data_IF_050189818832
#
_entry.id   IF_050189818832
#
_cell.length_a   1.000
_cell.length_b   1.000
_cell.length_c   1.000
_cell.angle_alpha   90.00
_cell.angle_beta   90.00
_cell.angle_gamma   90.00
#
_symmetry.space_group_name_H-M   'P 1'
#
loop_
_entity.id
_entity.type
_entity.pdbx_description
1 polymer ?
#
# COMPACT_ATOMS: atom_id res chain seq x y z
N UNK A 1 0.32 -17.33 -10.52
CA UNK A 1 -0.02 -16.18 -9.53
C UNK A 1 0.14 -14.93 -10.40
N UNK A 2 -1.58 -14.14 -10.54
CA UNK A 2 -1.40 -13.09 -10.88
C UNK A 2 -0.22 -11.48 -10.93
N UNK A 3 -0.03 -11.12 -11.66
CA UNK A 3 0.63 -10.25 -11.50
C UNK A 3 0.09 -9.22 -12.55
N UNK A 4 0.73 -7.98 -11.94
CA UNK A 4 0.64 -6.86 -12.10
C UNK A 4 1.43 -5.50 -11.78
N UNK A 5 1.52 -4.82 -13.69
CA UNK A 5 2.63 -3.72 -13.61
C UNK A 5 1.82 -2.43 -12.18
N UNK A 6 3.29 -2.26 -11.87
CA UNK A 6 3.18 -1.06 -11.02
C UNK A 6 3.28 0.59 -12.23
N UNK A 7 2.44 1.05 -11.40
CA UNK A 7 1.93 2.43 -12.06
C UNK A 7 2.22 3.52 -10.86
N UNK A 8 3.09 4.40 -10.85
CA UNK A 8 2.75 5.41 -9.89
C UNK A 8 2.12 6.90 -9.89
N UNK A 9 1.66 7.00 -8.58
CA UNK A 9 0.72 7.83 -8.70
C UNK A 9 1.70 8.98 -7.88
N UNK A 10 1.83 10.31 -8.39
CA UNK A 10 2.24 11.55 -8.02
C UNK A 10 0.96 12.39 -7.43
N UNK A 11 1.50 13.45 -6.73
CA UNK A 11 0.30 14.47 -5.86
C UNK A 11 0.03 15.08 -7.23
N UNK A 12 -1.09 15.56 -7.54
CA UNK A 12 -1.73 16.24 -8.88
C UNK A 12 -3.16 16.61 -7.89
N UNK A 13 -3.39 17.82 -8.78
CA UNK A 13 -4.65 19.28 -8.92
C UNK A 13 -5.50 18.39 -9.77
N UNK A 14 -6.54 17.93 -9.95
CA UNK A 14 -7.95 17.78 -10.65
C UNK A 14 -8.35 19.30 -10.54
N UNK A 15 -9.16 20.18 -11.93
CA UNK A 15 -9.58 21.27 -11.60
C UNK A 15 -10.99 20.95 -12.22
N UNK A 16 -11.64 21.53 -12.06
CA UNK A 16 -13.37 21.60 -12.64
C UNK A 16 -12.80 22.78 -14.01
N UNK A 17 -13.27 22.34 -15.33
CA UNK A 17 -13.35 23.41 -16.26
C UNK A 17 -13.00 24.76 -16.20
N UNK A 18 -14.32 25.24 -15.13
CA UNK A 18 -13.78 26.88 -15.16
C UNK A 18 -12.19 27.53 -14.51
N UNK A 19 -12.04 26.66 -13.58
CA UNK A 19 -10.61 26.72 -12.51
C UNK A 19 -9.39 26.49 -13.61
N UNK A 20 -9.47 25.49 -14.18
CA UNK A 20 -8.62 25.25 -14.98
C UNK A 20 -8.11 26.54 -16.16
N UNK A 21 -9.44 26.52 -17.20
CA UNK A 21 -9.39 27.84 -17.97
C UNK A 21 -8.79 28.73 -17.48
N UNK A 22 -9.53 29.40 -16.12
CA UNK A 22 -8.94 30.98 -15.23
C UNK A 22 -7.31 30.75 -15.55
N UNK A 23 -7.03 29.15 -14.72
CA UNK A 23 -5.30 29.38 -14.69
C UNK A 23 -4.36 29.01 -15.85
N UNK A 24 -5.20 28.61 -17.06
CA UNK A 24 -4.24 28.04 -18.38
C UNK A 24 -4.80 28.49 -19.35
N UNK A 25 -6.00 29.12 -19.52
CA UNK A 25 -6.46 29.83 -20.74
C UNK A 25 -7.89 28.85 -21.22
N UNK A 26 -8.48 29.54 -21.78
CA UNK A 26 -9.86 28.93 -22.96
C UNK A 26 -9.32 27.89 -23.50
N UNK A 27 -8.08 28.14 -24.72
CA UNK A 27 -8.31 27.47 -25.63
C UNK A 27 -6.74 26.50 -24.70
N UNK A 28 -6.37 25.96 -23.54
CA UNK A 28 -5.66 24.83 -23.29
C UNK A 28 -5.45 23.94 -23.32
N UNK A 29 -4.90 23.00 -23.74
CA UNK A 29 -5.10 21.72 -24.01
C UNK A 29 -5.43 20.90 -22.96
N UNK A 30 -6.12 19.71 -23.42
CA UNK A 30 -6.53 18.82 -22.57
C UNK A 30 -5.15 17.79 -21.88
N UNK A 31 -4.15 18.20 -21.80
CA UNK A 31 -2.74 17.79 -21.47
C UNK A 31 -2.55 17.88 -20.17
N UNK A 32 -1.71 17.35 -19.37
CA UNK A 32 -1.23 17.30 -17.91
C UNK A 32 -0.34 18.62 -17.98
N UNK A 33 -1.00 19.86 -17.22
CA UNK A 33 0.04 20.98 -17.25
C UNK A 33 0.30 20.98 -15.40
N UNK A 34 1.39 22.09 -15.22
CA UNK A 34 1.99 21.91 -13.83
C UNK A 34 1.54 23.11 -13.65
N UNK A 35 1.01 23.13 -12.28
CA UNK A 35 1.04 24.49 -11.20
C UNK A 35 1.53 24.05 -9.85
N UNK A 36 2.38 25.24 -9.74
CA UNK A 36 2.54 25.76 -8.10
C UNK A 36 1.28 25.48 -7.28
N UNK A 37 1.16 24.87 -6.02
CA UNK A 37 -0.07 25.31 -4.96
C UNK A 37 0.60 25.28 -3.88
N UNK A 38 0.36 26.36 -2.72
CA UNK A 38 0.60 26.84 -1.78
C UNK A 38 -0.46 26.72 -0.48
N UNK A 39 0.03 26.22 0.52
CA UNK A 39 -1.29 26.07 1.52
C UNK A 39 -0.23 26.55 2.74
N UNK A 40 0.27 27.34 3.63
CA UNK A 40 0.24 28.07 4.82
C UNK A 40 1.52 28.71 3.96
N UNK A 41 2.99 28.44 4.32
CA UNK A 41 3.80 28.76 4.36
C UNK A 41 4.66 27.70 3.27
N UNK A 42 4.01 26.69 2.77
CA UNK A 42 4.51 25.52 2.07
C UNK A 42 4.04 25.66 0.83
N UNK A 43 4.66 25.16 0.11
CA UNK A 43 5.04 25.45 -1.76
C UNK A 43 4.40 23.38 -2.22
N UNK A 44 4.40 23.23 -2.91
CA UNK A 44 4.40 21.92 -4.20
C UNK A 44 3.98 22.59 -5.00
N UNK A 45 5.06 21.45 -6.16
CA UNK A 45 4.37 21.93 -7.68
C UNK A 45 3.42 20.44 -8.17
N UNK A 46 2.54 20.63 -8.25
CA UNK A 46 1.80 18.85 -8.88
C UNK A 46 1.09 19.26 -10.34
N UNK A 47 1.16 18.11 -10.45
CA UNK A 47 0.92 17.89 -11.83
C UNK A 47 -0.66 18.09 -12.37
N UNK A 48 -1.70 19.31 -13.05
CA UNK A 48 -2.94 19.68 -12.90
C UNK A 48 -3.68 18.38 -14.18
N UNK A 49 -4.84 18.69 -14.21
CA UNK A 49 -5.75 17.69 -15.08
C UNK A 49 -7.00 18.19 -14.78
N UNK A 50 -7.92 18.07 -16.09
CA UNK A 50 -9.45 18.53 -16.28
C UNK A 50 -10.14 17.62 -15.23
N UNK A 51 -11.02 17.92 -14.52
CA UNK A 51 -12.14 16.86 -14.07
C UNK A 51 -13.20 17.94 -13.84
N UNK A 52 -14.17 17.19 -13.54
CA UNK A 52 -15.35 17.00 -13.12
C UNK A 52 -15.81 17.71 -11.59
N UNK A 53 -14.85 17.64 -10.94
CA UNK A 53 -14.61 18.32 -9.48
C UNK A 53 -12.96 18.84 -9.09
N UNK A 54 -13.09 19.27 -8.36
CA UNK A 54 -12.04 20.44 -7.64
C UNK A 54 -11.67 18.97 -6.82
N UNK A 55 -10.25 18.42 -7.16
CA UNK A 55 -10.07 17.76 -6.06
C UNK A 55 -8.34 17.94 -5.88
N UNK A 56 -7.60 17.71 -4.98
CA UNK A 56 -6.13 18.13 -4.91
C UNK A 56 -5.80 16.65 -3.66
N UNK A 57 -4.80 15.46 -4.76
CA UNK A 57 -4.74 14.30 -4.29
C UNK A 57 -3.18 14.89 -3.99
N UNK A 58 -2.75 14.22 -2.81
CA UNK A 58 -1.49 13.95 -1.76
C UNK A 58 -0.82 12.78 -2.01
N UNK A 59 -0.05 12.72 -2.25
CA UNK A 59 1.23 11.27 -1.51
C UNK A 59 0.85 11.82 -0.04
N UNK A 60 1.31 10.56 0.80
CA UNK A 60 1.41 10.65 2.08
C UNK A 60 2.26 11.35 2.29
N UNK A 61 3.85 11.01 1.84
CA UNK A 61 5.12 12.36 2.17
C UNK A 61 4.45 13.44 2.15
N UNK A 62 3.64 14.45 1.24
CA UNK A 62 3.34 15.56 0.26
C UNK A 62 2.31 15.78 1.96
N UNK A 63 1.09 15.29 2.28
CA UNK A 63 0.44 15.65 3.27
C UNK A 63 1.27 15.75 4.43
N UNK A 64 1.98 15.44 5.05
CA UNK A 64 2.88 15.32 5.54
C UNK A 64 3.72 16.72 5.96
N UNK A 65 4.37 16.94 4.97
CA UNK A 65 4.94 18.52 4.12
C UNK A 65 4.05 19.46 4.42
N UNK A 66 2.60 19.82 4.22
CA UNK A 66 1.80 20.40 3.91
C UNK A 66 1.16 20.91 5.53
N UNK A 67 1.44 19.98 6.26
CA UNK A 67 1.14 19.77 7.40
C UNK A 67 -0.56 19.36 7.65
N UNK A 68 -1.03 18.43 6.73
CA UNK A 68 -2.28 18.14 6.57
C UNK A 68 -2.67 17.04 7.10
N UNK A 69 -3.12 17.29 8.39
CA UNK A 69 -3.53 15.58 9.30
C UNK A 69 -4.37 14.50 8.11
N UNK A 70 -3.39 13.25 8.03
CA UNK A 70 -4.14 12.27 6.58
C UNK A 70 -5.50 11.71 6.93
N UNK A 71 -5.69 11.21 8.57
CA UNK A 71 -6.92 10.63 9.16
C UNK A 71 -8.57 10.96 8.84
N UNK A 72 -8.23 11.86 7.76
CA UNK A 72 -10.07 11.83 7.12
C UNK A 72 -10.19 11.48 5.56
N UNK A 73 -9.00 10.61 4.73
CA UNK A 73 -9.32 10.95 3.44
C UNK A 73 -9.19 9.44 3.12
N UNK A 74 -10.04 9.27 2.84
CA UNK A 74 -10.66 7.78 1.81
C UNK A 74 -10.83 7.89 0.16
N UNK A 75 -10.36 7.25 -0.73
CA UNK A 75 -10.80 7.49 -1.85
C UNK A 75 -11.58 7.49 -2.21
N UNK A 76 -12.45 7.09 -1.66
CA UNK A 76 -14.36 6.71 -1.97
C UNK A 76 -14.69 8.23 -1.88
N UNK A 77 -15.65 9.19 -2.21
CA UNK A 77 -15.91 10.18 -2.02
C UNK A 77 -17.37 10.00 -1.53
N UNK A 78 -17.06 10.48 -0.25
CA UNK A 78 -17.59 10.18 1.28
C UNK A 78 -18.49 11.81 1.32
N UNK A 79 -19.37 11.91 2.02
CA UNK A 79 -19.58 13.80 2.03
C UNK A 79 -18.57 14.35 3.22
N UNK A 80 -18.03 13.53 3.69
CA UNK A 80 -16.84 13.92 4.68
C UNK A 80 -15.79 14.33 4.11
N UNK A 81 -15.22 14.82 2.96
CA UNK A 81 -14.03 15.18 2.68
C UNK A 81 -13.45 16.68 2.93
N UNK A 82 -12.41 16.54 3.27
CA UNK A 82 -11.88 18.07 4.11
C UNK A 82 -11.69 19.05 2.65
N UNK A 83 -12.60 19.76 3.22
CA UNK A 83 -12.69 21.30 2.33
C UNK A 83 -11.58 21.70 2.46
N UNK A 84 -10.51 21.81 1.47
CA UNK A 84 -9.34 23.01 1.55
C UNK A 84 -9.61 24.35 0.76
N UNK A 85 -9.03 25.62 1.14
CA UNK A 85 -8.66 25.97 0.08
C UNK A 85 -7.39 26.31 0.12
N UNK A 86 -6.94 26.59 -1.38
CA UNK A 86 -5.25 26.45 -1.86
C UNK A 86 -4.97 27.49 -2.95
N UNK A 87 -3.89 28.23 -2.52
CA UNK A 87 -3.92 28.89 -3.63
C UNK A 87 -3.09 28.59 -4.86
N UNK A 88 -3.23 28.50 -6.19
CA UNK A 88 -2.44 27.78 -7.37
C UNK A 88 -1.98 28.70 -7.84
N UNK A 89 -1.21 28.69 -8.38
CA UNK A 89 0.02 29.46 -9.37
C UNK A 89 0.31 29.03 -10.25
N UNK A 90 -0.29 29.39 -11.70
CA UNK A 90 0.16 28.33 -12.60
C UNK A 90 -0.08 30.31 -14.16
N UNK A 91 1.01 29.82 -14.62
CA UNK A 91 1.35 30.93 -15.84
C UNK A 91 1.55 32.31 -15.18
N UNK A 92 1.84 32.65 -14.21
CA UNK A 92 1.71 34.24 -13.60
C UNK A 92 0.13 34.39 -13.09
N UNK A 93 -0.47 33.47 -13.22
CA UNK A 93 -1.79 34.10 -12.13
C UNK A 93 -1.79 33.07 -11.31
N UNK A 94 -2.75 33.61 -10.37
CA UNK A 94 -3.05 32.96 -8.87
C UNK A 94 -4.49 32.95 -8.82
N UNK A 95 -5.07 31.78 -8.34
CA UNK A 95 -6.26 31.57 -7.87
C UNK A 95 -6.87 30.60 -6.47
N UNK A 96 -7.96 30.92 -6.05
CA UNK A 96 -8.10 30.36 -5.04
C UNK A 96 -9.06 29.34 -5.38
N UNK A 97 -8.64 27.66 -4.70
CA UNK A 97 -9.33 26.85 -5.36
C UNK A 97 -9.69 26.14 -3.62
N UNK A 98 -11.11 26.11 -4.49
CA UNK A 98 -11.94 25.38 -3.26
C UNK A 98 -12.30 23.82 -3.47
N UNK A 99 -11.99 22.59 -2.97
CA UNK A 99 -12.21 21.56 -3.53
C UNK A 99 -12.07 20.68 -2.39
N UNK A 100 -12.04 19.27 -3.07
CA UNK A 100 -11.34 18.09 -1.74
C UNK A 100 -10.11 18.04 -0.94
N UNK A 101 -9.69 17.21 -0.27
CA UNK A 101 -8.30 17.18 -0.32
C UNK A 101 -8.55 15.08 -0.20
N UNK A 102 -7.48 14.91 -0.86
CA UNK A 102 -8.02 13.22 -0.95
C UNK A 102 -6.60 12.61 -1.16
N UNK A 103 -5.89 11.62 -0.66
CA UNK A 103 -4.76 11.09 -0.03
C UNK A 103 -5.04 9.68 -1.58
N UNK A 104 -3.66 9.65 -1.88
CA UNK A 104 -3.77 8.58 -2.98
C UNK A 104 -3.60 7.27 -2.24
N UNK A 105 -4.38 6.32 -2.48
CA UNK A 105 -4.01 4.80 -1.64
C UNK A 105 -3.49 4.25 -2.86
N UNK A 106 -3.29 2.57 -2.10
CA UNK A 106 -2.68 1.76 -2.82
C UNK A 106 -4.25 1.18 -3.54
N UNK A 107 -4.05 0.77 -4.90
CA UNK A 107 -5.18 0.32 -5.23
C UNK A 107 -4.45 -0.85 -6.33
N UNK A 108 -5.35 -2.00 -6.37
CA UNK A 108 -5.40 -2.52 -7.51
C UNK A 108 -6.32 -2.39 -8.39
N UNK A 109 -6.48 -1.82 -9.83
CA UNK A 109 -6.98 -1.82 -10.69
C UNK A 109 -7.10 -2.78 -11.93
N UNK A 110 -8.78 -3.20 -11.49
CA UNK A 110 -8.49 -4.55 -12.44
C UNK A 110 -9.91 -4.71 -13.30
N UNK A 111 -9.85 -4.98 -14.52
CA UNK A 111 -11.44 -5.16 -15.34
C UNK A 111 -12.14 -6.49 -14.46
N UNK A 112 -13.59 -5.78 -14.74
CA UNK A 112 -14.32 -6.95 -14.36
C UNK A 112 -14.02 -8.03 -14.71
N UNK A 113 -13.42 -8.84 -15.72
CA UNK A 113 -12.97 -10.03 -15.76
C UNK A 113 -12.13 -10.79 -14.97
N UNK A 114 -11.20 -9.57 -14.57
CA UNK A 114 -10.10 -10.15 -13.76
C UNK A 114 -10.52 -10.24 -12.76
N UNK A 115 -11.06 -9.80 -11.98
CA UNK A 115 -12.20 -9.94 -10.85
C UNK A 115 -12.95 -10.86 -10.63
N UNK A 116 -13.54 -11.26 -11.81
CA UNK A 116 -14.30 -12.40 -11.39
C UNK A 116 -13.44 -14.26 -11.45
N UNK A 117 -12.28 -13.99 -12.43
CA UNK A 117 -11.47 -14.91 -12.11
C UNK A 117 -10.93 -15.31 -10.65
N UNK A 118 -10.51 -14.05 -10.57
CA UNK A 118 -9.71 -14.36 -9.05
C UNK A 118 -10.59 -13.92 -7.75
N UNK A 119 -11.72 -13.98 -8.10
CA UNK A 119 -13.39 -13.87 -7.05
C UNK A 119 -12.87 -12.75 -6.19
N UNK A 120 -12.51 -11.32 -6.63
CA UNK A 120 -12.38 -10.20 -5.88
C UNK A 120 -14.04 -9.26 -6.51
N UNK A 121 -14.07 -8.49 -5.33
CA UNK A 121 -15.16 -7.65 -5.75
C UNK A 121 -14.59 -6.08 -5.31
N UNK A 122 -15.34 -4.72 -5.69
CA UNK A 122 -14.93 -3.33 -5.90
C UNK A 122 -14.64 -3.15 -4.33
N UNK A 123 -13.44 -2.69 -4.44
CA UNK A 123 -13.67 -2.04 -2.71
C UNK A 123 -12.48 -3.39 -1.48
N UNK A 124 -13.02 -4.08 -2.15
CA UNK A 124 -12.09 -4.98 -1.18
C UNK A 124 -10.47 -4.88 -0.83
N UNK A 125 -10.13 -5.20 0.07
CA UNK A 125 -8.92 -5.28 0.57
C UNK A 125 -7.94 -6.43 -0.12
N UNK A 126 -6.98 -6.18 -0.41
CA UNK A 126 -5.66 -7.31 -0.82
C UNK A 126 -4.15 -7.05 -0.02
N UNK A 127 -3.13 -8.31 -0.24
CA UNK A 127 -2.01 -7.55 -0.16
C UNK A 127 -1.19 -8.23 -1.62
N UNK A 128 -0.28 -7.00 -1.69
CA UNK A 128 0.60 -6.94 -3.04
C UNK A 128 1.73 -7.21 -2.53
N UNK A 129 2.88 -7.88 -3.36
CA UNK A 129 4.10 -7.84 -3.00
C UNK A 129 4.86 -7.87 -4.29
N UNK A 130 5.99 -7.15 -4.03
CA UNK A 130 7.32 -6.89 -4.76
C UNK A 130 8.58 -7.50 -4.07
N UNK A 131 9.02 -8.45 -5.35
CA UNK A 131 10.11 -9.53 -5.20
C UNK A 131 11.71 -9.31 -5.95
N UNK A 132 11.56 -7.52 -6.61
CA UNK A 132 11.87 -6.83 -6.99
C UNK A 132 13.15 -5.94 -6.18
N UNK A 133 14.49 -5.51 -5.85
CA UNK A 133 14.86 -4.07 -4.79
C UNK A 133 15.08 -4.57 -3.68
N UNK A 134 13.37 -4.54 -3.10
CA UNK A 134 13.62 -4.52 -1.08
C UNK A 134 12.61 -5.78 -1.39
N UNK A 135 12.24 -6.64 -1.02
CA UNK A 135 10.95 -7.94 -0.46
C UNK A 135 10.22 -7.17 0.56
N UNK A 136 9.14 -6.67 -0.21
CA UNK A 136 8.14 -5.27 0.01
C UNK A 136 7.03 -6.14 -0.07
N UNK A 137 5.87 -5.96 1.19
CA UNK A 137 4.53 -6.22 1.35
C UNK A 137 3.35 -4.98 1.26
N UNK A 138 2.79 -4.80 0.15
CA UNK A 138 2.04 -3.98 0.23
C UNK A 138 0.91 -4.27 1.07
N UNK A 139 0.45 -3.91 2.32
CA UNK A 139 -1.23 -4.01 2.69
C UNK A 139 -2.24 -2.93 2.37
N UNK A 140 -3.40 -3.08 2.53
CA UNK A 140 -4.13 -1.56 2.57
C UNK A 140 -4.60 -1.64 1.38
N UNK A 141 -4.49 -2.36 0.28
CA UNK A 141 -4.08 -2.37 -1.33
C UNK A 141 -6.07 -2.69 -1.88
N UNK A 142 -6.71 -1.48 -1.88
CA UNK A 142 -8.17 -1.53 -2.27
C UNK A 142 -8.23 -1.93 -4.06
N UNK A 143 -9.36 -2.81 -4.21
CA UNK A 143 -9.43 -3.25 -5.37
C UNK A 143 -10.42 -2.34 -6.24
N UNK A 144 -10.14 -1.81 -6.88
CA UNK A 144 -10.97 -0.99 -8.13
C UNK A 144 -11.41 -1.55 -9.53
N UNK A 145 -12.60 -1.34 -9.73
CA UNK A 145 -12.75 -1.96 -11.20
C UNK A 145 -13.00 -0.79 -12.24
N UNK A 146 -11.99 -0.61 -13.19
CA UNK A 146 -11.87 -0.17 -14.49
C UNK A 146 -12.18 -0.44 -15.30
N UNK A 147 -12.52 0.13 -16.63
CA UNK A 147 -12.58 -0.54 -17.94
C UNK A 147 -11.04 -0.20 -18.50
N UNK A 148 -9.78 0.11 -17.98
CA UNK A 148 -8.48 -0.09 -18.16
C UNK A 148 -7.82 -0.76 -18.21
N UNK A 149 -6.48 -0.68 -18.35
CA UNK A 149 -5.32 -2.00 -18.26
C UNK A 149 -5.27 -2.45 -16.70
N UNK A 150 -4.98 -3.76 -16.16
CA UNK A 150 -5.14 -4.25 -15.23
C UNK A 150 -3.55 -3.78 -14.08
N UNK A 151 -3.74 -3.41 -13.16
CA UNK A 151 -2.26 -2.66 -12.91
C UNK A 151 -2.38 -1.95 -11.65
N UNK A 152 -1.35 -2.49 -10.80
CA UNK A 152 -1.08 -1.59 -9.37
C UNK A 152 -0.85 -0.27 -9.20
N UNK A 153 -1.52 0.54 -8.87
CA UNK A 153 -0.81 2.21 -8.48
C UNK A 153 -0.57 2.38 -7.26
N UNK A 154 0.94 2.55 -6.62
CA UNK A 154 1.25 3.19 -5.48
C UNK A 154 1.93 4.50 -5.52
N UNK A 155 1.69 4.48 -4.58
CA UNK A 155 1.71 6.54 -4.22
C UNK A 155 3.58 6.70 -4.64
N UNK A 156 4.22 7.32 -5.06
CA UNK A 156 5.58 7.35 -5.59
C UNK A 156 6.54 7.40 -4.31
N UNK A 157 6.35 7.81 -2.95
CA UNK A 157 6.67 8.34 -2.20
C UNK A 157 6.74 6.52 -1.50
N UNK A 158 6.09 6.15 -1.86
CA UNK A 158 6.02 4.11 -1.14
C UNK A 158 6.67 3.75 -2.30
N UNK A 159 6.72 3.71 -3.39
CA UNK A 159 7.66 2.92 -4.48
C UNK A 159 9.06 3.02 -4.31
N UNK A 160 9.45 4.56 -4.09
CA UNK A 160 10.52 4.79 -3.87
C UNK A 160 11.57 3.68 -2.59
N UNK A 161 10.64 3.89 -1.84
CA UNK A 161 10.85 3.24 -0.21
C UNK A 161 11.38 1.69 -0.50
N UNK A 162 10.41 1.31 -1.31
CA UNK A 162 10.55 -0.14 -1.86
C UNK A 162 12.04 -0.29 -3.22
N UNK A 163 12.17 0.88 -3.77
CA UNK A 163 13.07 0.60 -4.75
C UNK A 163 12.50 0.13 -6.24
N UNK A 164 11.10 0.31 -6.35
CA UNK A 164 10.44 0.23 -7.47
C UNK A 164 10.52 0.71 -8.96
N UNK A 165 10.54 0.16 -9.72
CA UNK A 165 10.03 1.33 -11.20
C UNK A 165 9.05 1.14 -11.82
N UNK A 166 8.35 1.76 -12.32
CA UNK A 166 7.44 1.89 -13.20
C UNK A 166 7.23 0.63 -13.86
N UNK A 167 5.99 0.00 -14.63
CA UNK A 167 6.03 -1.37 -15.29
C UNK A 167 6.75 -2.71 -13.99
N UNK A 168 7.67 -2.44 -12.79
CA UNK A 168 7.74 -3.23 -12.05
C UNK A 168 6.85 -4.24 -11.86
N UNK A 169 6.38 -5.74 -11.48
CA UNK A 169 5.74 -6.71 -11.11
C UNK A 169 5.14 -6.55 -9.80
N UNK A 170 4.17 -6.32 -9.66
CA UNK A 170 3.81 -6.59 -7.74
C UNK A 170 2.84 -8.15 -8.24
N UNK A 171 2.91 -8.85 -6.71
CA UNK A 171 2.06 -10.03 -6.99
C UNK A 171 1.19 -10.38 -5.95
N UNK A 172 -0.18 -10.60 -6.30
CA UNK A 172 -0.99 -11.09 -5.16
C UNK A 172 -1.07 -12.03 -4.62
N UNK A 173 -1.04 -11.61 -3.14
CA UNK A 173 -0.37 -12.84 -2.27
C UNK A 173 -1.94 -13.06 -1.17
N UNK A 174 -2.57 -12.59 -1.16
CA UNK A 174 -3.87 -12.49 -0.24
C UNK A 174 -4.65 -11.63 -0.22
N UNK A 175 -5.63 -11.28 0.77
CA UNK A 175 -6.89 -11.14 0.89
C UNK A 175 -6.50 -10.31 2.34
N UNK A 176 -6.87 -8.82 2.35
CA UNK A 176 -6.52 -8.09 3.93
C UNK A 176 -7.93 -7.73 4.13
N UNK A 177 -7.52 -7.49 5.37
CA UNK A 177 -8.68 -6.19 6.13
C UNK A 177 -8.12 -4.51 6.21
N UNK A 178 -9.37 -3.52 6.28
CA UNK A 178 -8.95 -2.17 5.71
C UNK A 178 -7.94 -1.66 7.31
N UNK A 179 -7.59 -2.17 8.24
CA UNK A 179 -7.21 -1.88 9.49
C UNK A 179 -5.89 -2.92 9.32
N UNK A 180 -5.57 -4.05 8.62
CA UNK A 180 -4.45 -4.81 8.77
C UNK A 180 -3.11 -4.40 8.07
N UNK A 181 -2.76 -3.66 9.31
CA UNK A 181 -1.22 -3.02 9.48
C UNK A 181 -0.01 -4.21 8.76
N UNK A 182 0.38 -4.31 7.62
CA UNK A 182 1.07 -5.58 7.18
C UNK A 182 2.56 -5.32 8.58
N UNK A 183 2.51 -6.44 9.29
CA UNK A 183 3.14 -6.39 10.34
C UNK A 183 4.75 -6.69 9.66
N UNK A 184 5.44 -5.52 9.73
CA UNK A 184 6.70 -5.35 9.07
C UNK A 184 7.92 -6.07 9.85
N UNK A 185 7.56 -7.42 9.83
CA UNK A 185 8.99 -8.12 9.68
C UNK A 185 9.00 -8.67 8.09
N UNK A 186 10.34 -7.98 7.22
CA UNK A 186 10.95 -8.41 6.07
C UNK A 186 9.65 -9.85 5.58
N UNK A 187 8.69 -9.61 4.58
CA UNK A 187 8.53 -10.85 4.13
C UNK A 187 9.38 -11.10 3.09
N UNK A 188 10.59 -11.85 3.79
CA UNK A 188 11.01 -12.86 2.12
C UNK A 188 10.05 -13.97 2.10
N UNK A 189 8.93 -13.26 0.71
CA UNK A 189 8.03 -14.16 -0.45
C UNK A 189 8.19 -15.67 0.16
N UNK A 190 7.22 -16.27 0.58
CA UNK A 190 7.85 -17.79 0.90
C UNK A 190 8.34 -18.45 -0.51
N UNK A 191 9.61 -18.53 -0.65
CA UNK A 191 10.27 -19.83 -0.83
C UNK A 191 10.19 -21.18 -0.14
N UNK A 192 9.21 -21.21 1.07
CA UNK A 192 9.03 -21.81 1.72
C UNK A 192 8.09 -21.21 3.40
N UNK A 193 6.70 -21.35 3.11
CA UNK A 193 6.21 -22.14 4.53
C UNK A 193 7.32 -23.34 4.93
N UNK A 194 7.62 -23.67 5.13
CA UNK A 194 8.03 -24.73 5.71
C UNK A 194 7.53 -24.86 6.76
N UNK A 195 6.42 -25.00 7.66
CA UNK A 195 6.27 -25.31 8.38
C UNK A 195 7.08 -26.05 8.93
N UNK A 196 8.00 -25.92 9.99
CA UNK A 196 8.38 -27.15 10.67
C UNK A 196 7.67 -28.07 10.70
N UNK A 197 7.89 -29.08 9.68
CA UNK A 197 7.33 -30.61 10.30
C UNK A 197 8.24 -31.30 11.41
N UNK A 198 7.77 -30.58 12.55
CA UNK A 198 8.19 -31.01 14.00
C UNK A 198 6.47 -32.09 13.28
N UNK A 199 6.68 -32.99 13.01
CA UNK A 199 6.05 -33.77 13.21
C UNK A 199 6.25 -34.82 14.53
N UNK A 200 5.34 -34.68 15.59
CA UNK A 200 5.22 -35.14 16.91
C UNK A 200 6.40 -36.49 16.81
N UNK A 201 7.01 -36.53 17.33
CA UNK A 201 8.27 -37.78 17.28
C UNK A 201 7.49 -39.39 17.19
N UNK A 202 7.54 -40.43 16.08
CA UNK A 202 6.75 -41.43 15.87
C UNK A 202 6.89 -41.97 17.24
N UNK A 203 6.52 -41.85 18.50
CA UNK A 203 6.27 -41.90 19.94
C UNK A 203 5.09 -41.70 20.57
N UNK A 204 3.80 -41.36 20.21
CA UNK A 204 2.71 -40.87 20.95
C UNK A 204 2.70 -39.55 21.51
N UNK A 205 3.85 -38.97 21.69
CA UNK A 205 3.87 -38.10 22.81
C UNK A 205 4.27 -36.37 21.37
N UNK A 206 2.58 -35.74 21.90
CA UNK A 206 2.55 -34.19 20.85
C UNK A 206 3.65 -33.05 21.65
N UNK A 207 4.54 -33.68 22.17
CA UNK A 207 5.74 -32.44 22.95
C UNK A 207 6.94 -32.51 21.90
N UNK A 208 7.21 -31.15 21.90
CA UNK A 208 8.23 -30.60 21.07
C UNK A 208 9.66 -30.77 22.01
N UNK A 209 10.67 -31.14 22.27
CA UNK A 209 11.66 -31.60 22.73
C UNK A 209 12.90 -30.42 22.51
N UNK A 210 13.64 -30.50 23.65
CA UNK A 210 15.15 -29.32 23.52
C UNK A 210 15.53 -29.64 22.60
N UNK A 211 15.59 -30.70 22.10
CA UNK A 211 17.04 -31.33 21.13
C UNK A 211 15.65 -30.89 19.58
N UNK A 212 14.83 -31.08 19.49
CA UNK A 212 14.09 -30.76 18.34
C UNK A 212 14.25 -29.08 17.98
N UNK A 213 13.93 -27.89 19.36
CA UNK A 213 14.36 -26.93 19.21
C UNK A 213 15.60 -26.44 18.51
N UNK A 214 16.56 -26.78 19.08
CA UNK A 214 18.22 -26.77 18.72
C UNK A 214 18.84 -27.00 17.67
N UNK A 215 18.23 -28.43 16.84
CA UNK A 215 18.50 -28.95 15.68
C UNK A 215 17.74 -27.42 14.36
N UNK A 216 16.25 -26.96 15.30
CA UNK A 216 16.46 -26.10 14.29
C UNK A 216 16.89 -24.54 14.51
N UNK A 217 17.51 -23.86 15.41
CA UNK A 217 18.36 -23.26 16.29
C UNK A 217 19.72 -23.25 15.28
N UNK A 218 20.31 -24.21 15.18
CA UNK A 218 21.88 -24.77 14.42
C UNK A 218 21.24 -24.40 12.94
N UNK A 219 19.81 -25.04 12.24
CA UNK A 219 19.80 -24.89 11.16
C UNK A 219 18.93 -23.38 10.43
N UNK A 220 18.49 -22.55 11.33
CA UNK A 220 17.48 -21.51 10.91
C UNK A 220 17.86 -20.72 12.09
N UNK A 221 18.00 -19.50 12.06
CA UNK A 221 18.57 -18.23 12.79
C UNK A 221 17.25 -17.61 13.46
N UNK A 222 16.32 -18.19 13.20
CA UNK A 222 14.53 -18.15 13.95
C UNK A 222 13.86 -19.19 14.08
N UNK A 223 13.11 -19.18 14.86
CA UNK A 223 12.29 -20.78 14.63
C UNK A 223 11.04 -19.99 15.08
N UNK A 224 9.56 -20.49 14.51
CA UNK A 224 8.10 -20.04 14.75
C UNK A 224 8.01 -21.16 15.05
N UNK A 225 6.83 -21.14 16.19
CA UNK A 225 6.13 -22.27 16.81
C UNK A 225 4.73 -22.28 17.03
N UNK A 226 3.76 -22.71 16.87
CA UNK A 226 2.62 -22.54 17.28
C UNK A 226 2.04 -22.52 18.26
N UNK A 227 1.05 -21.67 18.91
CA UNK A 227 0.88 -21.38 20.35
C UNK A 227 -0.01 -22.51 20.81
N UNK A 228 -0.58 -23.26 20.01
CA UNK A 228 -0.92 -24.57 20.36
C UNK A 228 0.08 -25.57 20.29
N UNK A 229 1.08 -25.66 20.11
CA UNK A 229 1.78 -26.92 19.76
C UNK A 229 3.03 -26.98 21.48
N UNK A 230 2.58 -28.10 22.15
CA UNK A 230 2.91 -28.65 23.45
C UNK A 230 4.59 -28.78 23.40
N UNK A 231 5.33 -27.39 24.13
CA UNK A 231 6.53 -27.69 24.18
C UNK A 231 7.31 -28.02 25.55
N UNK A 232 8.54 -28.89 25.47
CA UNK A 232 8.71 -29.47 26.82
C UNK A 232 9.20 -27.95 27.79
N UNK A 233 9.25 -28.37 29.20
CA UNK A 233 9.70 -27.36 29.91
C UNK A 233 11.17 -26.60 29.30
N UNK A 234 11.82 -27.48 29.20
CA UNK A 234 13.36 -27.34 28.06
C UNK A 234 13.40 -26.43 27.46
N UNK A 235 11.97 -26.63 26.27
CA UNK A 235 12.41 -26.08 25.35
C UNK A 235 11.85 -24.67 25.05
N UNK A 236 10.98 -24.27 26.05
CA UNK A 236 10.26 -23.38 26.30
C UNK A 236 11.03 -22.43 26.83
N UNK A 237 12.30 -22.65 27.92
CA UNK A 237 13.02 -21.94 28.13
C UNK A 237 14.16 -21.62 27.62
N UNK A 238 14.58 -22.65 26.75
CA UNK A 238 15.26 -22.43 25.37
C UNK A 238 14.88 -21.51 24.43
N UNK A 239 13.61 -21.49 24.43
CA UNK A 239 12.80 -20.01 23.55
C UNK A 239 13.37 -18.85 23.47
N UNK A 240 12.78 -18.46 24.90
CA UNK A 240 13.10 -17.32 25.98
C UNK A 240 14.31 -16.71 25.79
N UNK A 241 15.56 -17.61 25.51
CA UNK A 241 16.75 -17.12 25.17
C UNK A 241 17.64 -17.13 23.53
N UNK A 242 16.65 -17.68 22.83
CA UNK A 242 16.77 -17.54 21.70
C UNK A 242 15.40 -17.48 20.72
N UNK A 243 15.05 -16.01 20.25
CA UNK A 243 14.43 -15.83 19.41
C UNK A 243 13.30 -16.76 18.95
N UNK A 244 12.41 -17.42 19.52
CA UNK A 244 11.46 -18.34 19.08
C UNK A 244 10.06 -17.07 19.28
N UNK A 245 9.43 -17.29 18.41
CA UNK A 245 8.34 -16.34 18.25
C UNK A 245 7.28 -17.58 17.60
N UNK A 246 6.41 -17.17 18.97
CA UNK A 246 4.76 -17.77 19.05
C UNK A 246 3.96 -17.22 17.68
N UNK A 247 3.24 -18.10 17.22
CA UNK A 247 1.78 -17.46 15.84
C UNK A 247 0.44 -18.02 16.45
N UNK A 248 0.05 -17.42 16.31
CA UNK A 248 -1.88 -18.24 16.08
C UNK A 248 -2.09 -18.56 14.85
N UNK A 249 -2.03 -19.91 14.52
CA UNK A 249 -2.15 -21.02 13.61
C UNK A 249 -3.95 -20.71 13.30
#
# INVERSE_FOLDING_TARGET
MAHYPVYFSDSTLALHRSDYHSLFGNDAPVVQETARIQIGDTALTVAVTLSDSNALCLTPQDSFRLKLNPSILTSTPTPDFLKIIVMVHARGKETRFNGTLQLIERELLLQKHEMTQLKLIPGQVVFLAARKGRDTIFGGVRVIEVSGANRARIPRDEAQGALLQENDLLYLTGLGTPNSIPVSETPALPERFLALDLKPGKSGTSWITEKDVWQAILKHKKIWVPKNARLTPAAADLGKSHRIFEFEA
#
